data_IF_747135789250
#
_entry.id   IF_747135789250
#
_cell.length_a   1.000
_cell.length_b   1.000
_cell.length_c   1.000
_cell.angle_alpha   90.00
_cell.angle_beta   90.00
_cell.angle_gamma   90.00
#
_symmetry.space_group_name_H-M   'P 1'
#
loop_
_entity.id
_entity.type
_entity.pdbx_description
1 polymer ?
#
# COMPACT_ATOMS: atom_id res chain seq x y z
N UNK A 1 -26.24 11.27 -4.94
CA UNK A 1 -25.26 11.26 -5.92
C UNK A 1 -25.27 9.72 -5.67
N UNK A 2 -24.75 9.08 -6.74
CA UNK A 2 -24.92 7.34 -6.69
C UNK A 2 -22.99 7.23 -5.83
N UNK A 3 -23.32 6.36 -5.14
CA UNK A 3 -22.08 5.71 -4.72
C UNK A 3 -21.02 5.50 -5.59
N UNK A 4 -21.41 4.89 -6.86
CA UNK A 4 -20.22 5.19 -8.03
C UNK A 4 -19.36 6.32 -7.93
N UNK A 5 -19.91 7.43 -7.87
CA UNK A 5 -19.24 8.79 -7.95
C UNK A 5 -17.90 9.20 -7.16
N UNK A 6 -18.92 8.78 -5.78
CA UNK A 6 -17.57 8.91 -4.64
C UNK A 6 -16.73 7.36 -4.08
N UNK A 7 -16.73 6.86 -4.81
CA UNK A 7 -16.16 5.36 -4.79
C UNK A 7 -15.14 6.37 -6.50
N UNK A 8 -15.42 7.07 -7.34
CA UNK A 8 -14.52 7.53 -8.53
C UNK A 8 -13.73 8.48 -8.11
N UNK A 9 -14.41 9.18 -7.19
CA UNK A 9 -14.03 10.32 -6.09
C UNK A 9 -12.21 10.38 -5.22
N UNK A 10 -12.55 9.01 -4.46
CA UNK A 10 -11.97 8.36 -3.47
C UNK A 10 -10.80 7.58 -4.31
N UNK A 11 -10.68 7.11 -5.65
CA UNK A 11 -10.10 6.13 -6.07
C UNK A 11 -8.91 7.24 -6.94
N UNK A 12 -9.46 8.50 -7.57
CA UNK A 12 -8.84 9.79 -8.22
C UNK A 12 -7.44 10.10 -6.57
N UNK A 13 -8.29 10.27 -5.38
CA UNK A 13 -7.55 10.93 -4.70
C UNK A 13 -6.64 10.20 -3.89
N UNK A 14 -7.09 8.53 -3.55
CA UNK A 14 -5.99 7.82 -3.61
C UNK A 14 -4.84 7.75 -4.63
N UNK A 15 -5.22 7.88 -6.15
CA UNK A 15 -3.88 8.29 -6.69
C UNK A 15 -3.04 9.13 -6.99
N UNK A 16 -3.37 10.22 -6.61
CA UNK A 16 -2.88 11.17 -6.11
C UNK A 16 -2.29 11.28 -4.92
N UNK A 17 -2.47 11.05 -4.49
CA UNK A 17 -2.01 10.96 -2.98
C UNK A 17 -0.73 9.58 -2.25
N UNK A 18 -1.05 8.67 -3.43
CA UNK A 18 -0.14 7.88 -3.60
C UNK A 18 0.86 7.98 -4.30
N UNK A 19 0.05 8.54 -5.82
CA UNK A 19 1.77 9.29 -6.42
C UNK A 19 2.51 10.37 -6.09
N UNK A 20 2.18 11.14 -5.27
CA UNK A 20 2.61 12.75 -4.72
C UNK A 20 3.86 12.01 -3.20
N UNK A 21 3.20 10.75 -2.66
CA UNK A 21 3.65 10.32 -1.49
C UNK A 21 4.99 9.80 -1.58
N UNK A 22 5.56 9.49 -2.95
CA UNK A 22 7.12 9.11 -2.51
C UNK A 22 8.13 10.49 -2.64
N UNK A 23 7.37 11.08 -3.97
CA UNK A 23 8.38 12.56 -4.02
C UNK A 23 8.37 13.13 -3.09
N UNK A 24 7.29 13.69 -2.00
CA UNK A 24 7.56 14.62 -0.70
C UNK A 24 8.37 13.60 -0.08
N UNK A 25 8.33 12.10 0.29
CA UNK A 25 9.19 11.42 0.91
C UNK A 25 10.54 11.61 0.87
N UNK A 26 10.83 11.91 -0.30
CA UNK A 26 12.72 11.77 -1.20
C UNK A 26 12.71 13.13 -0.75
N UNK A 27 12.07 13.94 -1.13
CA UNK A 27 12.48 15.45 -0.41
C UNK A 27 12.59 15.59 1.02
N UNK A 28 11.90 15.62 1.71
CA UNK A 28 12.18 14.99 2.96
C UNK A 28 13.27 14.21 3.53
N UNK A 29 13.28 13.54 3.26
CA UNK A 29 15.04 12.84 3.50
C UNK A 29 16.33 13.24 2.88
N UNK A 30 16.33 14.34 2.12
CA UNK A 30 17.48 15.19 2.30
C UNK A 30 17.92 16.23 2.94
N UNK A 31 16.81 15.84 4.14
CA UNK A 31 16.96 16.83 5.28
C UNK A 31 16.79 16.54 6.64
N UNK A 32 17.08 14.54 6.55
CA UNK A 32 16.49 13.57 7.84
C UNK A 32 17.22 12.49 7.30
N UNK A 33 17.63 11.57 8.06
CA UNK A 33 17.81 10.95 8.59
C UNK A 33 16.65 9.74 7.95
N UNK A 34 16.73 8.59 7.39
CA UNK A 34 16.03 7.82 7.03
C UNK A 34 15.48 7.02 8.12
N UNK A 35 15.88 6.87 9.80
CA UNK A 35 14.78 5.93 10.00
C UNK A 35 14.39 6.93 10.87
N UNK A 36 14.51 8.86 11.48
CA UNK A 36 13.93 9.65 11.59
C UNK A 36 12.93 9.86 10.87
N UNK A 37 12.56 10.05 9.24
CA UNK A 37 11.63 9.85 8.56
C UNK A 37 10.27 9.09 8.48
N UNK A 38 11.34 7.64 8.63
CA UNK A 38 9.84 6.91 8.90
C UNK A 38 9.14 6.79 10.44
N UNK A 39 9.97 7.43 11.77
CA UNK A 39 8.95 7.22 12.79
C UNK A 39 8.19 8.76 12.70
N UNK A 40 8.81 9.94 12.11
CA UNK A 40 8.23 10.94 11.40
C UNK A 40 6.50 10.58 10.91
N UNK A 41 7.02 9.76 9.83
CA UNK A 41 5.73 9.24 9.00
C UNK A 41 4.83 8.35 9.65
N UNK A 42 5.35 7.65 10.55
CA UNK A 42 4.85 6.35 11.25
C UNK A 42 3.90 7.50 12.15
N UNK A 43 4.07 8.27 13.06
CA UNK A 43 3.88 9.09 14.44
C UNK A 43 2.59 9.76 13.34
N UNK A 44 2.65 10.36 12.53
CA UNK A 44 1.75 11.56 11.74
C UNK A 44 0.42 10.85 10.58
N UNK A 45 1.21 9.17 10.74
CA UNK A 45 -0.31 8.16 10.12
C UNK A 45 -0.68 7.72 11.47
N UNK A 46 -0.44 7.68 12.24
CA UNK A 46 -1.01 7.34 13.77
C UNK A 46 -1.98 8.29 14.29
N UNK A 47 -0.99 9.43 14.35
CA UNK A 47 -2.06 10.47 14.94
C UNK A 47 -3.34 11.32 14.14
N UNK A 48 -3.32 11.38 12.84
CA UNK A 48 -4.41 11.16 11.50
C UNK A 48 -5.13 10.40 11.99
N UNK A 49 -4.94 9.21 12.02
CA UNK A 49 -5.89 7.91 11.75
C UNK A 49 -6.74 8.26 13.07
N UNK A 50 -6.07 7.95 14.09
CA UNK A 50 -6.81 7.96 15.80
C UNK A 50 -7.44 9.33 15.87
N UNK A 51 -7.45 10.30 15.55
CA UNK A 51 -8.02 11.84 15.04
C UNK A 51 -9.66 11.87 14.44
N UNK A 52 -9.07 10.90 13.97
CA UNK A 52 -10.55 10.64 12.60
C UNK A 52 -11.43 9.06 13.28
N UNK A 53 -10.74 7.82 14.02
CA UNK A 53 -11.49 6.96 14.04
C UNK A 53 -11.70 7.48 16.02
N UNK A 54 -11.13 7.74 16.31
CA UNK A 54 -11.88 8.27 18.03
C UNK A 54 -12.99 8.83 17.85
N UNK A 55 -13.10 9.94 17.29
CA UNK A 55 -14.77 10.60 17.39
C UNK A 55 -15.81 9.49 16.91
N UNK A 56 -15.37 9.18 15.73
CA UNK A 56 -16.51 8.82 14.81
C UNK A 56 -16.45 7.16 15.03
N UNK A 57 -15.66 6.25 15.03
CA UNK A 57 -15.78 4.93 16.24
C UNK A 57 -15.86 4.97 17.60
N UNK A 58 -15.02 5.12 18.47
CA UNK A 58 -14.42 5.44 19.30
C UNK A 58 -15.08 4.31 20.41
N UNK A 59 -16.35 4.28 20.48
CA UNK A 59 -17.49 3.24 20.85
C UNK A 59 -17.22 1.64 20.89
N UNK A 60 -17.40 1.86 19.47
CA UNK A 60 -17.55 0.19 18.93
C UNK A 60 -15.93 -0.49 18.81
N UNK A 61 -14.80 0.82 18.92
CA UNK A 61 -13.62 0.25 19.12
C UNK A 61 -13.58 -0.37 21.00
N UNK A 62 -14.22 0.11 21.71
CA UNK A 62 -14.38 -0.66 23.16
C UNK A 62 -15.32 -1.75 23.19
N UNK A 63 -16.07 -1.86 22.06
CA UNK A 63 -17.06 -3.14 22.18
C UNK A 63 -16.10 -4.15 21.47
N UNK A 64 -15.16 -4.23 20.25
CA UNK A 64 -14.71 -5.08 19.60
C UNK A 64 -14.39 -6.60 20.55
N UNK A 65 -14.88 -7.61 20.49
CA UNK A 65 -14.80 -8.27 20.90
C UNK A 65 -13.25 -9.32 20.72
N UNK A 66 -12.78 -9.50 21.72
CA UNK A 66 -11.13 -10.06 21.91
C UNK A 66 -10.43 -11.17 21.10
N UNK A 67 -11.53 -11.62 20.02
CA UNK A 67 -10.94 -12.35 18.99
C UNK A 67 -10.31 -12.27 18.23
N UNK A 68 -10.89 -10.73 17.82
CA UNK A 68 -10.89 -10.06 16.68
C UNK A 68 -9.07 -9.67 17.38
N UNK A 69 -8.52 -9.47 17.89
CA UNK A 69 -7.26 -8.73 18.30
C UNK A 69 -5.64 -9.65 17.92
N UNK A 70 -5.75 -10.97 17.95
CA UNK A 70 -5.02 -11.62 17.01
C UNK A 70 -5.21 -11.14 15.60
N UNK A 71 -6.26 -11.29 14.82
CA UNK A 71 -6.17 -10.92 13.65
C UNK A 71 -5.60 -9.43 13.62
N UNK A 72 -5.40 -8.46 14.21
CA UNK A 72 -5.03 -7.45 13.91
C UNK A 72 -3.70 -7.35 14.23
N UNK A 73 -3.10 -8.38 15.06
CA UNK A 73 -1.64 -8.16 15.70
C UNK A 73 -1.10 -9.25 14.21
N UNK A 74 -1.76 -10.12 13.72
CA UNK A 74 -1.15 -11.03 12.57
C UNK A 74 -1.10 -10.04 11.48
N UNK A 75 -2.32 -9.34 11.16
CA UNK A 75 -2.38 -8.45 9.78
C UNK A 75 -0.91 -6.90 10.20
N UNK A 76 -0.65 -6.70 11.22
CA UNK A 76 0.47 -6.43 11.58
C UNK A 76 1.69 -6.70 11.38
N UNK A 77 2.22 -7.84 11.92
CA UNK A 77 3.08 -8.48 11.70
C UNK A 77 3.24 -8.55 10.28
N UNK A 78 2.54 -8.96 9.61
CA UNK A 78 2.55 -9.45 8.02
C UNK A 78 2.79 -7.81 7.16
N UNK A 79 2.15 -6.76 7.50
CA UNK A 79 2.66 -5.57 6.95
C UNK A 79 3.64 -4.98 7.16
N UNK A 80 4.26 -4.81 8.86
CA UNK A 80 5.10 -3.82 8.84
C UNK A 80 6.52 -4.98 9.41
N UNK A 81 6.02 -5.96 9.98
CA UNK A 81 7.31 -6.69 10.23
C UNK A 81 7.81 -7.54 8.88
N UNK A 82 7.09 -8.04 7.89
CA UNK A 82 7.41 -9.02 6.91
C UNK A 82 7.36 -8.46 6.00
N UNK A 83 5.94 -7.68 5.36
CA UNK A 83 5.78 -6.54 4.17
C UNK A 83 7.15 -5.60 4.20
N UNK A 84 7.05 -4.76 5.05
CA UNK A 84 8.29 -3.76 5.10
C UNK A 84 8.79 -4.00 5.28
N UNK A 85 9.70 -4.88 5.84
CA UNK A 85 11.05 -5.34 5.93
C UNK A 85 11.54 -6.27 4.73
N UNK A 86 11.09 -6.99 4.12
CA UNK A 86 11.35 -7.61 2.91
C UNK A 86 11.04 -6.55 1.65
N UNK A 87 10.57 -5.66 1.92
CA UNK A 87 10.56 -4.39 0.73
C UNK A 87 12.13 -3.63 0.83
N UNK A 88 12.18 -3.35 2.25
CA UNK A 88 13.54 -2.70 2.88
C UNK A 88 14.85 -3.79 2.12
N UNK A 89 14.60 -4.88 2.32
CA UNK A 89 15.51 -6.15 1.76
C UNK A 89 15.58 -5.95 0.65
N UNK A 90 14.30 -5.55 -0.47
CA UNK A 90 14.50 -6.09 -1.58
C UNK A 90 15.42 -4.62 -2.52
N UNK A 91 14.80 -3.53 -1.60
CA UNK A 91 15.01 -2.06 -2.38
C UNK A 91 16.89 -2.38 -2.25
N UNK A 92 17.17 -2.92 -1.18
CA UNK A 92 18.79 -3.11 -0.80
C UNK A 92 19.79 -3.90 -1.24
N UNK A 93 19.05 -5.26 -1.71
CA UNK A 93 19.86 -5.85 -2.84
C UNK A 93 19.35 -5.79 -4.12
N UNK A 94 18.39 -5.67 -4.91
CA UNK A 94 17.99 -5.06 -6.38
C UNK A 94 18.45 -3.61 -6.20
N UNK A 95 18.44 -2.78 -5.88
CA UNK A 95 18.39 -1.25 -6.10
C UNK A 95 16.82 -0.35 -6.59
N UNK A 96 16.14 0.63 -6.12
CA UNK A 96 15.38 1.27 -5.96
C UNK A 96 14.59 0.45 -7.72
N UNK A 97 15.66 0.51 -8.68
CA UNK A 97 15.37 0.77 -10.02
C UNK A 97 14.29 -0.29 -10.42
N UNK A 98 14.83 -1.43 -9.65
CA UNK A 98 14.55 -3.15 -9.53
C UNK A 98 13.14 -3.27 -8.65
N UNK A 99 13.31 -2.87 -8.00
CA UNK A 99 12.21 -2.70 -7.05
C UNK A 99 10.88 -2.47 -7.17
N UNK A 100 11.09 -0.77 -7.25
CA UNK A 100 9.86 -0.66 -8.39
C UNK A 100 8.98 -0.74 -9.02
N UNK A 101 9.36 -1.67 -9.92
CA UNK A 101 8.28 -2.37 -10.84
C UNK A 101 8.10 -3.76 -10.37
N UNK A 102 8.44 -4.20 -9.64
CA UNK A 102 8.37 -5.32 -8.50
C UNK A 102 6.68 -5.26 -8.15
N UNK A 103 7.33 -3.85 -6.97
CA UNK A 103 5.95 -3.49 -5.91
C UNK A 103 4.89 -2.99 -6.94
N UNK A 104 5.01 -2.73 -7.82
CA UNK A 104 3.67 -1.66 -9.20
C UNK A 104 2.98 -3.59 -9.50
N UNK A 105 4.12 -4.85 -9.61
CA UNK A 105 2.80 -6.17 -9.62
C UNK A 105 1.98 -6.78 -8.64
N UNK A 106 2.22 -6.19 -7.47
CA UNK A 106 1.52 -5.96 -6.23
C UNK A 106 -0.34 -6.32 -6.41
N UNK A 107 -0.82 -5.75 -7.23
CA UNK A 107 -2.60 -6.39 -7.47
C UNK A 107 -2.76 -7.61 -8.35
N UNK A 108 -1.66 -7.88 -9.00
CA UNK A 108 -1.75 -9.20 -9.34
C UNK A 108 -1.52 -10.58 -8.19
N UNK A 109 -0.52 -10.12 -7.17
CA UNK A 109 -0.26 -11.21 -6.00
C UNK A 109 -1.85 -10.74 -5.11
N UNK A 110 -2.28 -9.55 -5.81
CA UNK A 110 -3.32 -9.48 -4.63
C UNK A 110 -5.11 -10.24 -5.01
N UNK A 111 -4.66 -10.30 -6.55
CA UNK A 111 -5.58 -11.09 -7.25
C UNK A 111 -6.16 -12.16 -7.08
N UNK A 112 -4.31 -12.77 -7.03
CA UNK A 112 -4.59 -14.60 -7.47
C UNK A 112 -4.78 -14.89 -5.69
N UNK A 113 -4.40 -14.01 -4.85
CA UNK A 113 -4.57 -14.56 -3.40
C UNK A 113 -5.96 -14.61 -2.96
N UNK A 114 -6.57 -13.21 -3.58
CA UNK A 114 -8.13 -13.19 -3.68
C UNK A 114 -8.91 -14.29 -4.10
N UNK A 115 -8.38 -14.76 -5.51
CA UNK A 115 -8.84 -16.05 -5.85
C UNK A 115 -9.13 -17.16 -5.50
N UNK A 116 -7.91 -17.10 -4.29
CA UNK A 116 -7.58 -18.52 -4.05
C UNK A 116 -8.21 -18.39 -2.38
N UNK A 117 -8.32 -17.31 -1.72
CA UNK A 117 -8.64 -17.47 0.07
C UNK A 117 -10.34 -16.90 -0.25
N UNK A 118 -10.33 -16.17 -0.91
CA UNK A 118 -11.97 -15.47 -0.90
C UNK A 118 -13.32 -15.92 -1.70
N UNK A 119 -12.08 -16.87 -2.87
CA UNK A 119 -12.86 -17.09 -4.26
C UNK A 119 -13.28 -16.57 -4.64
N UNK A 120 -13.55 -15.02 -4.93
CA UNK A 120 -14.06 -14.15 -5.88
C UNK A 120 -13.41 -14.40 -7.26
N UNK A 121 -14.33 -14.41 -8.38
CA UNK A 121 -13.68 -14.44 -9.52
C UNK A 121 -13.79 -12.97 -9.91
N UNK A 122 -12.54 -12.23 -10.25
CA UNK A 122 -12.53 -10.94 -10.94
C UNK A 122 -12.94 -10.90 -12.31
N UNK A 123 -13.84 -9.57 -12.33
CA UNK A 123 -14.32 -9.36 -13.65
C UNK A 123 -13.40 -9.55 -14.77
N UNK A 124 -13.69 -10.26 -16.40
CA UNK A 124 -12.47 -9.93 -17.36
C UNK A 124 -11.90 -8.26 -17.29
N UNK A 125 -12.40 -7.15 -16.84
CA UNK A 125 -11.75 -5.95 -17.42
C UNK A 125 -10.38 -6.01 -16.55
N UNK A 126 -10.61 -6.56 -14.81
CA UNK A 126 -9.48 -6.83 -14.32
C UNK A 126 -8.00 -7.75 -14.70
N UNK A 127 -8.50 -8.47 -15.89
CA UNK A 127 -7.52 -9.12 -16.32
C UNK A 127 -6.90 -8.17 -17.13
N UNK A 128 -7.06 -7.66 -18.07
CA UNK A 128 -6.90 -6.36 -19.03
C UNK A 128 -5.92 -5.19 -17.85
N UNK A 129 -6.21 -4.94 -16.69
CA UNK A 129 -5.92 -4.36 -15.73
C UNK A 129 -4.35 -4.65 -15.45
N UNK A 130 -4.27 -6.21 -15.31
CA UNK A 130 -3.39 -6.90 -15.09
C UNK A 130 -1.93 -7.09 -16.30
N UNK A 131 -2.57 -7.31 -17.24
CA UNK A 131 -2.04 -7.66 -18.45
C UNK A 131 -1.34 -6.08 -18.23
N UNK A 132 -2.04 -4.85 -18.38
CA UNK A 132 -1.39 -3.62 -18.51
C UNK A 132 0.03 -3.04 -18.00
N UNK A 133 -0.40 -3.56 -16.44
CA UNK A 133 0.84 -3.39 -15.11
C UNK A 133 1.77 -4.30 -15.54
N UNK A 134 1.80 -5.84 -16.00
CA UNK A 134 2.89 -6.63 -16.38
C UNK A 134 3.31 -5.72 -17.61
N UNK A 135 2.67 -5.34 -18.93
CA UNK A 135 3.66 -4.63 -19.48
C UNK A 135 3.89 -3.28 -19.67
N UNK A 136 3.54 -2.68 -18.50
CA UNK A 136 4.22 -0.84 -17.93
C UNK A 136 6.08 -1.94 -17.31
N UNK A 137 5.39 -2.84 -16.50
CA UNK A 137 7.00 -3.31 -15.30
C UNK A 137 7.67 -3.54 -16.31
N UNK A 138 7.47 -4.44 -17.55
CA UNK A 138 8.24 -5.54 -18.91
C UNK A 138 9.14 -3.72 -19.48
N UNK A 139 8.35 -2.88 -19.79
CA UNK A 139 9.08 -1.50 -20.49
C UNK A 139 9.85 -0.90 -19.35
N UNK A 140 9.84 -0.67 -18.47
CA UNK A 140 10.39 0.00 -17.44
C UNK A 140 11.63 -0.36 -17.10
N UNK A 141 11.68 -2.17 -16.76
CA UNK A 141 12.51 -3.17 -16.72
C UNK A 141 13.67 -3.34 -18.36
N UNK A 142 13.45 -2.80 -19.44
CA UNK A 142 13.47 -2.82 -20.44
C UNK A 142 14.93 -1.56 -21.12
N UNK A 143 14.23 -0.55 -20.25
CA UNK A 143 15.03 0.95 -19.96
C UNK A 143 16.45 0.17 -19.18
N UNK A 144 17.13 -0.10 -19.77
CA UNK A 144 18.72 0.08 -19.38
C UNK A 144 19.27 1.30 -18.71
N UNK A 145 19.79 1.71 -17.66
CA UNK A 145 20.31 2.81 -17.12
C UNK A 145 21.42 2.88 -18.13
N UNK A 146 21.35 3.84 -18.87
CA UNK A 146 22.25 4.56 -19.89
C UNK A 146 23.82 5.49 -19.16
#
# INVERSE_FOLDING_TARGET
MSDITLGILFALLAAISFGTSPVLARIGLRYINAPTGLLVSMLSSLAIIAAIAIPLHGRDMLELPLHIFPWFVLLGILNYVLGRYLNYVGVHLAGVAKATPLISTSPLFAMILAFIFIQEVPPPIVFVGALSIVGGVALIVSERPS
#
